data_IF_147141559192
#
_entry.id   IF_147141559192
#
_cell.length_a   1.000
_cell.length_b   1.000
_cell.length_c   1.000
_cell.angle_alpha   90.00
_cell.angle_beta   90.00
_cell.angle_gamma   90.00
#
_symmetry.space_group_name_H-M   'P 1'
#
loop_
_entity.id
_entity.type
_entity.pdbx_description
1 polymer ?
#
# COMPACT_ATOMS: atom_id res chain seq x y z
N UNK A 1 12.34 -10.28 -19.85
CA UNK A 1 12.60 -9.14 -19.17
C UNK A 1 13.87 -9.97 -18.40
N UNK A 2 15.09 -8.98 -17.83
CA UNK A 2 16.42 -9.32 -17.63
C UNK A 2 16.44 -7.85 -16.43
N UNK A 3 16.75 -9.48 -15.12
CA UNK A 3 17.26 -8.43 -13.61
C UNK A 3 18.37 -7.47 -13.68
N UNK A 4 18.21 -5.98 -13.64
CA UNK A 4 19.36 -5.31 -13.20
C UNK A 4 19.56 -4.96 -12.16
N UNK A 5 20.71 -4.22 -12.07
CA UNK A 5 21.38 -3.40 -10.60
C UNK A 5 21.00 -1.62 -10.42
N UNK A 6 20.21 -2.16 -9.63
CA UNK A 6 19.74 -0.56 -8.84
C UNK A 6 20.53 -0.43 -7.32
N UNK A 7 21.89 0.38 -7.52
CA UNK A 7 22.21 0.59 -6.44
C UNK A 7 22.55 -0.59 -5.10
N UNK A 8 22.40 -1.12 -4.41
CA UNK A 8 22.73 -2.18 -3.75
C UNK A 8 21.02 -2.94 -3.58
N UNK A 9 20.25 -3.20 -4.93
CA UNK A 9 19.07 -3.80 -4.92
C UNK A 9 19.04 -4.73 -6.40
N UNK A 10 18.42 -5.26 -6.77
CA UNK A 10 18.04 -5.78 -8.13
C UNK A 10 16.39 -5.15 -8.83
N UNK A 11 16.55 -4.69 -9.95
CA UNK A 11 15.46 -4.42 -10.36
C UNK A 11 15.20 -4.95 -11.31
N UNK A 12 13.65 -5.26 -11.92
CA UNK A 12 12.95 -6.04 -12.78
C UNK A 12 12.12 -4.59 -13.78
N UNK A 13 12.36 -4.53 -14.59
CA UNK A 13 11.69 -4.01 -16.18
C UNK A 13 9.51 -4.28 -15.91
N UNK A 14 8.84 -3.55 -15.70
CA UNK A 14 7.21 -4.09 -15.34
C UNK A 14 6.91 -3.54 -16.94
N UNK A 15 5.94 -4.09 -18.01
CA UNK A 15 5.79 -3.92 -18.45
C UNK A 15 4.57 -3.12 -18.80
N UNK A 16 4.70 -1.96 -19.75
CA UNK A 16 3.30 -0.76 -19.78
C UNK A 16 2.24 -0.98 -19.42
N UNK A 17 1.68 -2.26 -19.83
CA UNK A 17 0.56 -2.28 -20.00
C UNK A 17 0.65 -2.58 -18.22
N UNK A 18 0.76 -3.62 -17.66
CA UNK A 18 0.61 -3.76 -16.15
C UNK A 18 0.70 -2.16 -15.35
N UNK A 19 1.87 -1.69 -15.71
CA UNK A 19 2.03 0.04 -15.05
C UNK A 19 0.81 0.73 -15.54
N UNK A 20 0.06 0.40 -16.31
CA UNK A 20 -0.85 1.30 -16.66
C UNK A 20 -2.40 0.09 -15.49
N UNK A 21 -2.00 -1.36 -15.76
CA UNK A 21 -3.51 -1.47 -14.86
C UNK A 21 -3.45 -1.26 -13.27
N UNK A 22 -1.99 -1.23 -12.83
CA UNK A 22 -1.82 -1.23 -11.68
C UNK A 22 -1.70 0.73 -11.00
N UNK A 23 -1.99 1.52 -12.31
CA UNK A 23 -2.48 2.66 -11.84
C UNK A 23 -0.85 3.62 -11.25
N UNK A 24 0.47 2.62 -11.52
CA UNK A 24 1.93 2.97 -10.90
C UNK A 24 2.31 4.10 -11.87
N UNK A 25 2.87 5.09 -11.30
CA UNK A 25 3.36 6.55 -11.60
C UNK A 25 4.90 6.45 -11.01
N UNK A 26 5.38 7.48 -11.44
CA UNK A 26 7.45 7.83 -10.97
C UNK A 26 6.68 7.92 -9.67
N UNK A 27 7.51 7.33 -8.36
CA UNK A 27 7.70 8.11 -6.55
C UNK A 27 6.45 7.01 -6.13
N UNK A 28 5.90 6.43 -6.80
CA UNK A 28 5.01 5.34 -5.86
C UNK A 28 5.24 4.22 -5.46
N UNK A 29 5.26 4.05 -4.12
CA UNK A 29 5.82 2.66 -3.28
C UNK A 29 5.29 1.85 -3.88
N UNK A 30 5.85 0.45 -4.02
CA UNK A 30 5.06 -0.78 -4.35
C UNK A 30 5.39 -2.02 -3.30
N UNK A 31 4.49 -2.48 -2.58
CA UNK A 31 4.90 -3.91 -1.87
C UNK A 31 5.04 -5.00 -3.26
N UNK A 32 6.02 -5.54 -3.13
CA UNK A 32 6.47 -7.18 -3.54
C UNK A 32 6.12 -8.37 -2.54
N UNK A 33 5.48 -9.06 -2.77
CA UNK A 33 5.42 -10.28 -1.39
C UNK A 33 5.38 -11.36 -2.62
N UNK A 34 5.86 -12.83 -1.62
CA UNK A 34 6.09 -14.52 -2.69
C UNK A 34 4.33 -14.77 -2.76
N UNK A 35 4.14 -15.16 -3.81
CA UNK A 35 2.93 -16.08 -3.79
C UNK A 35 2.81 -16.99 -3.18
N UNK A 36 1.79 -17.23 -2.23
CA UNK A 36 1.83 -18.50 -1.44
C UNK A 36 1.44 -19.36 -2.14
N UNK A 37 0.25 -18.89 -3.56
CA UNK A 37 -0.24 -19.64 -4.17
C UNK A 37 -0.13 -19.64 -5.53
N UNK A 38 0.91 -20.25 -6.38
CA UNK A 38 0.86 -19.64 -7.60
C UNK A 38 0.61 -20.71 -8.76
N UNK A 39 0.02 -20.18 -9.64
CA UNK A 39 -0.26 -21.14 -11.17
C UNK A 39 0.63 -22.26 -11.26
N UNK A 40 0.83 -23.39 -11.23
CA UNK A 40 1.58 -24.53 -11.70
C UNK A 40 2.96 -24.75 -10.70
N UNK A 41 2.77 -24.34 -9.72
CA UNK A 41 3.71 -24.33 -8.57
C UNK A 41 5.15 -23.45 -9.15
N UNK A 42 5.11 -22.36 -10.08
CA UNK A 42 6.25 -21.95 -10.54
C UNK A 42 6.07 -20.71 -9.35
N UNK A 43 7.50 -20.14 -8.80
CA UNK A 43 7.72 -18.62 -8.34
C UNK A 43 7.35 -17.70 -8.67
N UNK A 44 5.97 -17.01 -8.02
CA UNK A 44 5.36 -16.03 -8.30
C UNK A 44 5.44 -14.96 -7.19
N UNK A 45 5.39 -13.28 -7.84
CA UNK A 45 5.54 -12.49 -6.68
C UNK A 45 4.37 -11.31 -6.75
N UNK A 46 3.18 -10.93 -5.66
CA UNK A 46 2.55 -9.93 -6.00
C UNK A 46 2.93 -9.22 -5.83
N UNK A 47 2.60 -8.04 -6.92
CA UNK A 47 3.10 -6.64 -6.72
C UNK A 47 1.89 -5.75 -6.81
N UNK A 48 1.86 -4.92 -5.65
CA UNK A 48 0.45 -4.06 -4.98
C UNK A 48 1.34 -2.66 -4.93
N UNK A 49 0.55 -1.65 -5.42
CA UNK A 49 0.60 -0.33 -5.18
C UNK A 49 0.42 0.16 -3.68
N UNK A 50 0.90 1.05 -2.81
CA UNK A 50 1.03 1.51 -1.68
C UNK A 50 -0.22 2.66 -1.47
N UNK A 51 -1.02 2.66 -1.09
CA UNK A 51 -1.53 3.75 -1.06
C UNK A 51 -0.73 5.30 -0.40
N UNK A 52 -0.49 6.10 -1.10
CA UNK A 52 -0.48 7.45 -0.63
C UNK A 52 -0.88 8.02 0.71
N UNK A 53 -0.11 8.90 1.66
CA UNK A 53 -0.64 9.16 2.50
C UNK A 53 -1.80 10.27 2.47
N UNK A 54 -2.33 10.68 1.37
CA UNK A 54 -3.74 11.71 1.13
C UNK A 54 -4.47 10.37 0.73
N UNK A 55 -4.54 9.33 0.12
CA UNK A 55 -5.31 8.58 -0.08
C UNK A 55 -6.16 7.26 1.02
N UNK A 56 -4.88 7.54 1.70
CA UNK A 56 -4.89 6.78 2.95
C UNK A 56 -5.91 7.56 4.23
N UNK A 57 -5.55 8.72 4.29
CA UNK A 57 -6.71 9.61 5.07
C UNK A 57 -7.52 10.27 4.44
N UNK A 58 -7.80 9.84 3.30
CA UNK A 58 -9.34 9.92 2.45
C UNK A 58 -10.01 8.75 2.65
N UNK A 59 -9.38 7.74 2.83
CA UNK A 59 -9.98 6.11 3.31
C UNK A 59 -10.09 6.46 4.62
N UNK A 60 -9.94 6.63 5.49
CA UNK A 60 -10.29 6.91 7.03
C UNK A 60 -11.37 8.05 6.74
N UNK A 61 -12.06 8.67 6.31
CA UNK A 61 -13.04 9.78 6.30
C UNK A 61 -14.34 8.64 6.44
N UNK A 62 -13.92 7.78 5.86
CA UNK A 62 -15.65 6.83 5.76
C UNK A 62 -15.75 6.15 7.30
N UNK A 63 -14.70 6.56 7.66
CA UNK A 63 -15.42 6.30 9.57
C UNK A 63 -15.58 7.30 10.33
N UNK A 64 -15.61 8.50 9.75
CA UNK A 64 -16.32 9.50 10.38
C UNK A 64 -17.41 9.47 10.53
N UNK A 65 -18.17 8.88 11.93
CA UNK A 65 -19.58 9.43 12.35
C UNK A 65 -20.07 10.58 13.65
N UNK A 66 -20.61 11.08 13.71
CA UNK A 66 -21.25 11.85 14.82
C UNK A 66 -20.90 11.35 15.65
N UNK A 67 -20.48 12.20 16.28
CA UNK A 67 -20.42 12.23 17.88
C UNK A 67 -22.16 12.21 19.05
N UNK A 68 -22.18 11.36 20.00
CA UNK A 68 -23.30 11.44 20.96
C UNK A 68 -22.95 13.01 21.34
N UNK A 69 -24.23 13.96 21.60
CA UNK A 69 -24.22 14.85 21.89
C UNK A 69 -23.43 15.24 23.26
N UNK A 70 -23.49 14.48 23.94
CA UNK A 70 -22.95 14.60 24.97
C UNK A 70 -21.42 14.16 25.57
N UNK A 71 -20.98 13.51 24.22
CA UNK A 71 -19.46 13.39 24.13
C UNK A 71 -18.62 14.72 24.14
N UNK A 72 -17.20 14.59 25.00
CA UNK A 72 -16.23 15.14 25.18
C UNK A 72 -15.01 14.25 25.56
N UNK A 73 -14.25 14.83 24.58
CA UNK A 73 -12.92 14.11 24.71
C UNK A 73 -11.89 14.70 25.58
N UNK A 74 -11.94 13.86 26.38
CA UNK A 74 -9.83 14.04 27.74
C UNK A 74 -8.86 13.64 27.32
N UNK A 75 -8.28 14.48 26.98
CA UNK A 75 -6.87 13.65 27.03
C UNK A 75 -5.90 13.19 28.10
N UNK A 76 -6.07 13.16 28.88
CA UNK A 76 -5.22 13.30 30.20
C UNK A 76 -5.94 11.54 30.67
N UNK A 77 -7.53 11.44 30.98
CA UNK A 77 -8.21 10.29 30.86
C UNK A 77 -7.66 9.31 30.68
N UNK A 78 -7.50 9.77 28.43
CA UNK A 78 -7.51 8.35 27.90
C UNK A 78 -5.82 8.17 27.79
N UNK A 79 -5.26 9.21 28.39
CA UNK A 79 -3.61 8.39 28.93
C UNK A 79 -3.65 8.23 30.27
N UNK A 80 -4.68 8.17 31.04
CA UNK A 80 -4.37 7.52 32.43
C UNK A 80 -4.01 5.74 31.81
N UNK A 81 -3.04 5.40 31.75
CA UNK A 81 -2.52 4.10 31.64
C UNK A 81 -0.84 3.46 31.87
#
# INVERSE_FOLDING_TARGET
MQVAKWGNSLAVRLPVALVQELGIVDGDELQLLPATQAPEGKPCVIVSRLPSKIERLQAMRRFRAPFPADFSFDRDEANAR
#
